data_IF_032382021782
#
_entry.id   IF_032382021782
#
_cell.length_a   1.000
_cell.length_b   1.000
_cell.length_c   1.000
_cell.angle_alpha   90.00
_cell.angle_beta   90.00
_cell.angle_gamma   90.00
#
_symmetry.space_group_name_H-M   'P 1'
#
loop_
_entity.id
_entity.type
_entity.pdbx_description
1 polymer ?
#
# COMPACT_ATOMS: atom_id res chain seq x y z
N UNK A 1 10.47 -49.07 -6.20
CA UNK A 1 11.19 -47.86 -6.55
C UNK A 1 10.30 -47.03 -8.07
N UNK A 2 8.89 -46.35 -7.46
CA UNK A 2 8.08 -45.78 -8.30
C UNK A 2 7.76 -44.33 -7.55
N UNK A 3 7.87 -42.92 -8.04
CA UNK A 3 7.91 -41.94 -8.11
C UNK A 3 6.37 -41.35 -7.41
N UNK A 4 7.42 -41.08 -6.00
CA UNK A 4 6.48 -39.25 -5.07
C UNK A 4 7.09 -38.02 -6.21
N UNK A 5 6.34 -38.02 -6.96
CA UNK A 5 6.55 -36.36 -7.31
C UNK A 5 5.58 -35.30 -6.80
N UNK A 6 5.97 -34.90 -5.57
CA UNK A 6 5.35 -34.11 -4.56
C UNK A 6 4.54 -32.99 -5.30
N UNK A 7 3.23 -32.30 -5.43
CA UNK A 7 2.98 -31.26 -5.64
C UNK A 7 3.40 -29.96 -4.63
N UNK A 8 4.09 -29.24 -5.86
CA UNK A 8 4.88 -27.54 -5.26
C UNK A 8 4.01 -26.87 -6.29
N UNK A 9 2.39 -26.54 -6.06
CA UNK A 9 1.77 -25.47 -5.91
C UNK A 9 2.61 -24.19 -5.54
N UNK A 10 2.67 -23.50 -6.76
CA UNK A 10 3.53 -21.92 -6.35
C UNK A 10 3.12 -21.03 -5.27
N UNK A 11 3.75 -20.67 -4.22
CA UNK A 11 3.32 -19.57 -3.14
C UNK A 11 2.60 -18.43 -4.17
N UNK A 12 1.49 -18.81 -4.03
CA UNK A 12 0.48 -17.05 -4.07
C UNK A 12 0.90 -16.12 -3.38
N UNK A 13 1.14 -15.29 -3.73
CA UNK A 13 1.22 -13.75 -3.01
C UNK A 13 0.01 -13.82 -1.79
N UNK A 14 0.39 -14.44 -0.79
CA UNK A 14 -0.75 -15.13 0.16
C UNK A 14 -0.99 -13.87 0.90
N UNK A 15 -2.74 -13.67 0.88
CA UNK A 15 -3.28 -12.10 1.40
C UNK A 15 -3.01 -12.27 3.01
N UNK A 16 -2.33 -11.08 3.58
CA UNK A 16 -1.79 -11.03 4.77
C UNK A 16 -3.34 -10.73 5.53
N UNK A 17 -3.59 -11.37 6.52
CA UNK A 17 -4.85 -10.83 7.91
C UNK A 17 -3.63 -10.54 9.04
N UNK A 18 -4.11 -9.10 8.97
CA UNK A 18 -3.46 -8.41 10.20
C UNK A 18 -4.60 -8.06 11.46
N UNK A 19 -4.06 -8.15 12.88
CA UNK A 19 -4.84 -8.27 13.85
C UNK A 19 -5.05 -6.72 14.12
N UNK A 20 -5.29 -5.95 14.40
CA UNK A 20 -5.53 -4.78 15.15
C UNK A 20 -5.09 -4.37 16.46
N UNK A 21 -4.16 -3.94 16.84
CA UNK A 21 -3.64 -3.97 18.77
C UNK A 21 -4.78 -3.19 19.17
N UNK A 22 -4.63 -3.35 20.78
CA UNK A 22 -5.79 -1.83 21.54
C UNK A 22 -5.17 -0.71 21.67
N UNK A 23 -3.87 -0.78 21.30
CA UNK A 23 -2.87 0.49 20.60
C UNK A 23 -3.30 1.15 19.77
N UNK A 24 -3.95 0.56 18.46
CA UNK A 24 -4.06 1.15 17.45
C UNK A 24 -5.80 0.99 17.23
N UNK A 25 -6.33 0.83 17.96
CA UNK A 25 -7.70 1.19 18.18
C UNK A 25 -8.18 2.58 17.96
N UNK A 26 -8.99 2.87 17.25
CA UNK A 26 -9.64 4.37 17.48
C UNK A 26 -8.95 5.41 16.01
N UNK A 27 -8.07 4.50 15.33
CA UNK A 27 -7.16 5.20 14.44
C UNK A 27 -7.86 4.96 13.13
N UNK A 28 -7.93 5.61 12.55
CA UNK A 28 -8.55 5.41 10.83
C UNK A 28 -7.99 4.25 10.16
N UNK A 29 -8.78 3.33 9.36
CA UNK A 29 -7.62 2.51 8.64
C UNK A 29 -7.39 3.06 7.09
N UNK A 30 -7.58 4.19 7.01
CA UNK A 30 -6.48 4.81 5.91
C UNK A 30 -4.81 5.27 6.27
N UNK A 31 -5.15 5.52 7.68
CA UNK A 31 -3.73 6.02 8.82
C UNK A 31 -3.09 4.76 8.87
N UNK A 32 -4.21 3.54 9.30
CA UNK A 32 -3.34 2.20 9.67
C UNK A 32 -2.40 1.82 8.29
N UNK A 33 -3.37 1.69 6.93
CA UNK A 33 -2.94 1.09 6.23
C UNK A 33 -1.47 2.49 5.47
N UNK A 34 -1.37 3.41 5.85
CA UNK A 34 -0.45 4.18 5.02
C UNK A 34 1.09 3.64 6.14
N UNK A 35 0.52 3.56 7.50
CA UNK A 35 1.94 2.96 8.10
C UNK A 35 1.82 1.48 8.33
N UNK A 36 1.54 1.01 8.10
CA UNK A 36 1.60 -0.44 7.55
C UNK A 36 2.14 -0.59 6.33
N UNK A 37 1.84 -0.10 5.08
CA UNK A 37 2.22 -0.29 3.82
C UNK A 37 3.25 0.90 3.39
N UNK A 38 4.29 1.06 4.03
CA UNK A 38 5.28 1.80 3.80
C UNK A 38 5.64 2.25 2.56
N UNK A 39 5.63 2.77 2.21
CA UNK A 39 5.81 3.84 0.57
C UNK A 39 4.75 3.22 -0.14
N UNK A 40 3.91 3.11 -0.17
CA UNK A 40 2.54 3.03 -0.79
C UNK A 40 1.87 4.76 -0.93
N UNK A 41 1.90 4.96 -2.42
CA UNK A 41 1.13 6.08 -2.46
C UNK A 41 -0.21 6.85 -1.68
N UNK A 42 -0.74 7.60 -1.04
CA UNK A 42 -2.27 8.09 -0.62
C UNK A 42 -3.52 7.55 -1.68
N UNK A 43 -2.72 8.05 -2.65
CA UNK A 43 -3.91 7.56 -4.33
C UNK A 43 -4.07 5.69 -4.10
N UNK A 44 -3.01 5.11 -4.19
CA UNK A 44 -3.27 3.90 -4.29
C UNK A 44 -3.58 3.29 -3.01
N UNK A 45 -3.57 3.92 -2.11
CA UNK A 45 -4.42 3.16 -0.98
C UNK A 45 -6.40 3.37 -1.10
N UNK A 46 -6.48 4.59 -1.27
CA UNK A 46 -7.96 4.91 -2.19
C UNK A 46 -7.96 3.82 -2.72
N UNK A 47 -7.51 3.91 -3.49
CA UNK A 47 -7.79 2.71 -5.14
C UNK A 47 -8.57 1.56 -4.62
N UNK A 48 -7.54 0.82 -4.00
CA UNK A 48 -7.66 -0.58 -3.36
C UNK A 48 -8.24 -0.60 -2.55
N UNK A 49 -9.18 0.73 -1.36
CA UNK A 49 -10.17 0.83 -0.18
C UNK A 49 -11.42 0.93 -1.23
N UNK A 50 -11.66 1.70 -1.96
CA UNK A 50 -12.61 1.76 -3.42
C UNK A 50 -12.81 0.48 -3.81
N UNK A 51 -11.79 -0.15 -4.56
CA UNK A 51 -12.05 -1.42 -5.05
C UNK A 51 -12.61 -2.27 -4.37
N UNK A 52 -12.29 -2.40 -2.57
CA UNK A 52 -12.74 -2.97 -1.66
C UNK A 52 -11.50 -4.82 -1.85
N UNK A 53 -10.44 -4.16 -2.28
CA UNK A 53 -9.22 -5.24 -1.55
C UNK A 53 -9.21 -5.40 -0.52
N UNK A 54 -9.05 -4.43 0.21
CA UNK A 54 -8.79 -4.50 1.68
C UNK A 54 -10.53 -4.80 2.37
N UNK A 55 -10.88 -5.92 3.59
CA UNK A 55 -11.52 -6.11 3.94
C UNK A 55 -11.68 -5.96 5.29
N UNK A 56 -12.35 -5.55 6.30
CA UNK A 56 -12.07 -5.64 7.48
C UNK A 56 -13.76 -6.78 8.09
N UNK A 57 -12.83 -7.95 9.47
CA UNK A 57 -14.09 -8.78 9.67
C UNK A 57 -14.50 -8.97 8.62
N UNK A 58 -14.56 -9.64 7.53
CA UNK A 58 -15.03 -9.84 6.08
C UNK A 58 -15.91 -9.18 5.17
N UNK A 59 -16.17 -7.61 6.01
CA UNK A 59 -16.79 -6.83 5.48
C UNK A 59 -16.33 -5.33 4.55
N UNK A 60 -16.65 -4.89 4.05
CA UNK A 60 -16.19 -3.58 3.26
C UNK A 60 -16.70 -2.44 4.05
N UNK A 61 -15.76 -1.55 4.13
CA UNK A 61 -15.57 -0.75 5.00
C UNK A 61 -15.55 1.00 4.48
N UNK A 62 -15.70 1.80 4.61
CA UNK A 62 -15.07 2.98 4.25
C UNK A 62 -13.62 3.65 4.40
N UNK A 63 -12.99 4.45 4.05
CA UNK A 63 -12.06 4.65 4.43
C UNK A 63 -11.64 5.36 5.81
N UNK A 64 -12.99 6.22 5.99
CA UNK A 64 -13.09 6.67 7.43
C UNK A 64 -13.41 5.90 8.56
N UNK A 65 -13.69 4.82 8.82
CA UNK A 65 -13.66 3.49 9.13
C UNK A 65 -12.88 3.90 10.50
N UNK A 66 -13.27 3.80 11.47
CA UNK A 66 -11.98 3.80 13.06
C UNK A 66 -12.41 2.24 12.98
N UNK A 67 -10.64 1.44 13.35
CA UNK A 67 -10.55 0.43 13.50
C UNK A 67 -10.79 0.06 14.93
N UNK A 68 -11.50 -1.35 15.25
CA UNK A 68 -11.00 -1.40 16.90
C UNK A 68 -10.65 -2.31 16.84
N UNK A 69 -9.94 -2.62 18.55
CA UNK A 69 -9.40 -3.53 19.08
C UNK A 69 -9.69 -5.22 18.80
N UNK A 70 -8.84 -5.96 18.18
CA UNK A 70 -9.14 -7.27 17.47
C UNK A 70 -10.26 -7.47 16.45
N UNK A 71 -10.11 -5.97 15.21
CA UNK A 71 -10.73 -6.25 13.91
C UNK A 71 -9.27 -6.90 13.37
N UNK A 72 -9.72 -7.91 12.58
CA UNK A 72 -8.98 -8.63 11.29
C UNK A 72 -9.23 -8.15 10.22
N UNK A 73 -8.31 -7.25 9.99
CA UNK A 73 -7.79 -6.62 8.41
C UNK A 73 -7.11 -7.45 7.36
N UNK A 74 -8.01 -7.93 6.31
CA UNK A 74 -7.48 -8.64 5.25
C UNK A 74 -6.44 -7.77 4.21
N UNK A 75 -5.57 -7.44 3.48
CA UNK A 75 -4.87 -6.76 3.23
C UNK A 75 -4.34 -7.77 2.08
N UNK A 76 -4.35 -7.38 0.79
CA UNK A 76 -3.10 -7.67 -0.22
C UNK A 76 -2.02 -7.71 -0.38
N UNK A 77 -1.07 -8.77 -0.54
CA UNK A 77 0.22 -8.30 -0.73
C UNK A 77 0.43 -6.86 -1.69
N UNK A 78 0.57 -5.77 -1.43
CA UNK A 78 0.57 -4.54 -2.43
C UNK A 78 2.37 -4.73 -2.26
N UNK A 79 2.97 -5.00 -3.25
CA UNK A 79 4.25 -4.87 -3.42
C UNK A 79 4.60 -3.54 -4.39
N UNK A 80 5.07 -2.46 -3.54
CA UNK A 80 5.19 -1.05 -4.18
C UNK A 80 6.30 -1.44 -4.62
N UNK A 81 6.68 -0.81 -5.76
CA UNK A 81 8.37 -0.68 -6.07
C UNK A 81 9.22 0.47 -4.99
N UNK A 82 10.22 0.28 -4.10
CA UNK A 82 10.62 1.27 -4.46
C UNK A 82 10.64 2.10 -5.30
N UNK A 83 9.89 3.84 -5.12
CA UNK A 83 10.13 4.84 -5.83
C UNK A 83 11.20 5.61 -6.01
N UNK A 84 12.23 5.01 -6.31
CA UNK A 84 13.67 5.73 -6.94
C UNK A 84 12.99 6.65 -7.55
N UNK A 85 14.09 7.82 -7.19
CA UNK A 85 14.46 8.90 -7.89
C UNK A 85 12.73 10.06 -8.03
N UNK A 86 12.96 11.52 -7.69
CA UNK A 86 12.37 12.50 -8.03
C UNK A 86 13.03 12.77 -9.24
N UNK A 87 11.58 12.16 -10.41
CA UNK A 87 12.04 13.07 -11.64
C UNK A 87 12.47 14.42 -11.69
N UNK A 88 13.90 14.91 -11.94
CA UNK A 88 14.42 15.82 -11.92
C UNK A 88 13.79 16.16 -13.34
N UNK A 89 12.65 17.18 -13.08
CA UNK A 89 12.12 18.32 -13.69
C UNK A 89 12.52 19.50 -14.41
N UNK A 90 13.66 20.11 -13.24
CA UNK A 90 14.21 21.31 -13.41
C UNK A 90 15.52 21.19 -14.06
N UNK A 91 15.77 20.26 -14.73
CA UNK A 91 17.56 20.93 -15.57
C UNK A 91 17.02 21.23 -16.56
N UNK A 92 15.42 21.20 -17.44
CA UNK A 92 15.72 21.59 -18.74
C UNK A 92 15.05 23.78 -18.24
N UNK A 93 14.74 23.40 -17.20
CA UNK A 93 13.60 24.92 -17.15
C UNK A 93 15.28 26.16 -16.75
N UNK A 94 15.90 25.80 -15.81
CA UNK A 94 17.12 26.50 -15.47
C UNK A 94 17.72 27.08 -16.58
N UNK A 95 17.97 26.17 -17.67
CA UNK A 95 18.65 26.02 -18.58
C UNK A 95 18.09 27.36 -19.55
N UNK A 96 16.90 27.30 -19.62
CA UNK A 96 16.22 28.58 -20.03
C UNK A 96 15.93 29.78 -19.59
N UNK A 97 16.24 30.14 -18.11
CA UNK A 97 16.35 30.74 -17.44
C UNK A 97 17.66 31.93 -17.31
N UNK A 98 18.67 30.74 -17.19
CA UNK A 98 20.23 31.50 -17.28
C UNK A 98 20.25 32.33 -19.01
N UNK A 99 19.69 31.25 -20.09
CA UNK A 99 20.14 32.15 -21.08
C UNK A 99 18.84 33.04 -21.47
N UNK A 100 18.03 33.69 -21.04
CA UNK A 100 17.41 34.97 -20.78
C UNK A 100 17.74 36.39 -20.07
N UNK A 101 19.00 35.95 -19.11
CA UNK A 101 19.64 37.05 -18.58
C UNK A 101 20.25 37.46 -19.24
N UNK A 102 19.84 38.75 -19.75
CA UNK A 102 20.80 39.73 -21.08
C UNK A 102 21.12 40.74 -19.99
N UNK A 103 22.53 41.29 -19.49
CA UNK A 103 23.19 42.15 -18.78
C UNK A 103 23.02 43.50 -19.64
#
# INVERSE_FOLDING_TARGET
MICGMTNIAPPTPGVQLVEVAPELAGQRIDNFLITYLKGVPKTLIYRILRKGEVRVNKGRIKPEYKLQAGDIVRIPPVRVPERDEPVPVAQALLQRLEAAIVY
#
